data_IF_935340765588
#
_entry.id   IF_935340765588
#
_cell.length_a   1.000
_cell.length_b   1.000
_cell.length_c   1.000
_cell.angle_alpha   90.00
_cell.angle_beta   90.00
_cell.angle_gamma   90.00
#
_symmetry.space_group_name_H-M   'P 1'
#
loop_
_entity.id
_entity.type
_entity.pdbx_description
1 polymer ?
#
# COMPACT_ATOMS: atom_id res chain seq x y z
N UNK A 1 -21.24 -20.93 0.49
CA UNK A 1 -20.86 -19.35 1.06
C UNK A 1 -19.39 -19.37 1.54
N UNK A 2 -18.96 -18.26 1.18
CA UNK A 2 -17.09 -17.79 1.51
C UNK A 2 -17.26 -17.31 2.60
N UNK A 3 -15.52 -17.66 3.74
CA UNK A 3 -15.78 -16.80 4.61
C UNK A 3 -14.93 -15.41 4.14
N UNK A 4 -15.53 -14.88 5.19
CA UNK A 4 -14.54 -12.99 4.66
C UNK A 4 -13.75 -12.95 5.84
N UNK A 5 -12.83 -12.55 5.74
CA UNK A 5 -11.22 -12.29 6.37
C UNK A 5 -10.97 -10.49 6.42
N UNK A 6 -10.72 -10.15 7.45
CA UNK A 6 -10.73 -8.69 7.62
C UNK A 6 -8.91 -8.72 8.08
N UNK A 7 -7.80 -7.86 8.00
CA UNK A 7 -6.57 -7.96 8.68
C UNK A 7 -5.56 -6.81 8.20
N UNK A 8 -4.84 -6.64 8.80
CA UNK A 8 -3.20 -6.23 7.85
C UNK A 8 -2.87 -7.23 7.16
N UNK A 9 -2.72 -6.92 6.23
CA UNK A 9 -1.82 -7.33 4.77
C UNK A 9 -0.29 -7.51 5.51
N UNK A 10 -0.12 -9.20 5.76
CA UNK A 10 1.20 -9.57 5.81
C UNK A 10 1.37 -9.76 4.82
N UNK A 11 1.46 -10.62 4.15
CA UNK A 11 2.38 -11.33 2.72
C UNK A 11 0.85 -11.01 1.49
N UNK A 12 1.77 -10.71 0.26
CA UNK A 12 1.16 -10.81 -1.20
C UNK A 12 2.28 -11.13 -1.87
N UNK A 13 2.37 -12.16 -2.73
CA UNK A 13 2.95 -12.23 -4.04
C UNK A 13 2.13 -12.90 -4.46
N UNK A 14 2.17 -13.41 -6.24
CA UNK A 14 1.94 -13.81 -7.33
C UNK A 14 0.64 -15.54 -6.81
N UNK A 15 1.18 -15.89 -5.81
CA UNK A 15 0.40 -17.01 -5.96
C UNK A 15 -0.60 -16.98 -4.39
N UNK A 16 0.16 -16.27 -3.08
CA UNK A 16 -0.45 -16.37 -1.88
C UNK A 16 -0.66 -14.86 -1.17
N UNK A 17 -1.81 -15.18 -0.56
CA UNK A 17 -2.22 -13.70 0.43
C UNK A 17 -2.23 -13.98 1.57
N UNK A 18 -1.65 -13.35 2.49
CA UNK A 18 -1.59 -13.64 3.70
C UNK A 18 -2.50 -12.14 4.72
N UNK A 19 -2.97 -12.39 5.49
CA UNK A 19 -3.13 -11.16 7.12
C UNK A 19 -3.18 -11.84 7.67
N UNK A 20 -3.04 -10.73 8.91
CA UNK A 20 -3.00 -11.03 10.58
C UNK A 20 -4.44 -10.44 10.86
N UNK A 21 -5.63 -11.08 11.61
CA UNK A 21 -6.55 -10.82 12.09
C UNK A 21 -6.70 -10.24 12.75
N UNK A 22 -7.31 -9.67 13.29
CA UNK A 22 -7.82 -8.98 14.82
C UNK A 22 -7.05 -9.25 15.93
N UNK A 23 -7.55 -11.10 16.04
CA UNK A 23 -6.95 -11.54 17.48
C UNK A 23 -5.04 -11.77 17.45
N UNK A 24 -4.66 -11.61 15.89
CA UNK A 24 -3.21 -11.77 15.67
C UNK A 24 -2.95 -13.04 14.92
N UNK A 25 -4.17 -13.82 14.74
CA UNK A 25 -3.83 -14.71 13.65
C UNK A 25 -3.33 -14.96 12.57
N UNK A 26 -2.56 -15.91 12.39
CA UNK A 26 -1.87 -15.55 10.77
C UNK A 26 -3.35 -16.48 9.73
N UNK A 27 -3.63 -15.62 8.49
CA UNK A 27 -4.25 -16.43 7.53
C UNK A 27 -3.98 -16.19 6.53
N UNK A 28 -3.28 -17.52 5.92
CA UNK A 28 -2.76 -17.49 4.87
C UNK A 28 -4.20 -18.07 3.55
N UNK A 29 -4.09 -17.54 2.19
CA UNK A 29 -4.97 -18.43 1.33
C UNK A 29 -4.60 -17.76 -0.34
N UNK A 30 -4.46 -19.20 -1.06
CA UNK A 30 -3.93 -19.38 -2.29
C UNK A 30 -5.09 -18.24 -3.13
N UNK A 31 -4.31 -17.47 -4.17
CA UNK A 31 -4.50 -16.69 -4.93
C UNK A 31 -5.46 -17.37 -6.03
N UNK A 32 -6.77 -17.51 -6.13
CA UNK A 32 -7.50 -18.10 -7.58
C UNK A 32 -8.48 -17.07 -8.00
N UNK A 33 -8.84 -17.60 -8.75
CA UNK A 33 -9.94 -16.53 -9.53
C UNK A 33 -11.24 -16.28 -8.74
N UNK A 34 -11.71 -17.40 -7.84
CA UNK A 34 -13.03 -17.05 -7.35
C UNK A 34 -12.56 -16.22 -5.96
N UNK A 35 -11.26 -16.07 -5.73
CA UNK A 35 -10.81 -15.35 -4.24
C UNK A 35 -11.22 -13.47 -4.40
N UNK A 36 -12.00 -12.91 -4.01
CA UNK A 36 -12.01 -11.96 -3.84
C UNK A 36 -11.40 -10.51 -2.68
N UNK A 37 -10.78 -9.95 -2.91
CA UNK A 37 -10.49 -8.89 -2.02
C UNK A 37 -10.11 -7.66 -2.71
N UNK A 38 -10.37 -6.37 -1.18
CA UNK A 38 -9.63 -5.04 -1.58
C UNK A 38 -8.74 -4.75 -0.36
N UNK A 39 -7.94 -4.15 -0.74
CA UNK A 39 -6.56 -3.72 -0.31
C UNK A 39 -6.85 -2.01 0.05
N UNK A 40 -6.92 -1.92 0.88
CA UNK A 40 -6.67 -0.23 1.32
C UNK A 40 -5.10 0.11 1.49
N UNK A 41 -4.54 0.91 0.81
CA UNK A 41 -3.54 1.07 0.34
C UNK A 41 -3.26 2.41 1.02
N UNK A 42 -2.41 2.93 2.12
CA UNK A 42 -2.29 3.79 2.79
C UNK A 42 -0.92 4.52 2.06
N UNK A 43 -0.50 4.00 1.12
CA UNK A 43 0.98 4.43 0.94
C UNK A 43 0.45 4.85 -0.70
N UNK A 44 -0.40 4.68 -1.49
CA UNK A 44 -0.79 4.75 -2.77
C UNK A 44 -0.58 6.28 -2.86
N UNK A 45 -1.16 7.64 -2.29
CA UNK A 45 -1.09 8.84 -2.57
C UNK A 45 -0.06 8.69 -2.40
N UNK A 46 0.90 8.31 -1.11
CA UNK A 46 2.78 8.89 -1.69
C UNK A 46 3.15 8.15 -3.34
N UNK A 47 2.88 7.54 -3.29
CA UNK A 47 3.13 6.63 -4.79
C UNK A 47 2.93 7.87 -5.66
N UNK A 48 1.69 8.12 -5.96
CA UNK A 48 1.24 9.05 -6.71
C UNK A 48 1.69 10.41 -6.93
N UNK A 49 2.39 11.01 -5.99
CA UNK A 49 3.45 11.95 -5.51
C UNK A 49 4.78 12.27 -6.10
N UNK A 50 5.15 10.98 -6.66
CA UNK A 50 6.14 10.58 -7.40
C UNK A 50 6.18 10.59 -8.82
N UNK A 51 4.90 10.55 -9.30
CA UNK A 51 4.92 10.83 -11.00
C UNK A 51 4.31 12.30 -11.07
N UNK A 52 3.66 13.05 -9.92
CA UNK A 52 3.31 14.31 -9.63
C UNK A 52 4.18 15.50 -9.97
N UNK A 53 5.34 15.53 -9.07
CA UNK A 53 6.16 16.39 -9.00
C UNK A 53 7.43 15.90 -9.76
N UNK A 54 7.99 17.26 -10.44
CA UNK A 54 8.94 17.41 -11.68
C UNK A 54 10.03 17.62 -10.36
N UNK A 55 11.61 17.54 -11.01
CA UNK A 55 13.29 17.53 -10.89
C UNK A 55 13.11 19.01 -10.47
N UNK A 56 12.43 20.02 -11.39
CA UNK A 56 11.77 21.58 -11.16
C UNK A 56 11.03 21.36 -9.82
N UNK A 57 10.35 20.86 -9.58
CA UNK A 57 9.25 21.15 -8.12
C UNK A 57 10.14 21.41 -6.77
N UNK A 58 11.21 19.88 -7.37
CA UNK A 58 11.48 19.68 -5.81
C UNK A 58 13.19 20.69 -6.20
N UNK A 59 13.93 21.18 -6.74
CA UNK A 59 14.71 22.32 -6.90
C UNK A 59 14.31 23.48 -6.37
N UNK A 60 12.97 24.01 -6.77
CA UNK A 60 12.50 25.48 -6.58
C UNK A 60 12.06 25.43 -5.14
N UNK A 61 11.73 24.38 -4.61
CA UNK A 61 11.13 24.11 -3.21
C UNK A 61 12.23 24.25 -2.29
N UNK A 62 13.87 23.43 -2.95
CA UNK A 62 14.74 24.03 -2.03
C UNK A 62 15.66 24.88 -2.07
N UNK A 63 15.29 25.78 -3.51
CA UNK A 63 15.96 27.33 -3.50
C UNK A 63 15.11 27.94 -2.63
N UNK A 64 13.81 27.70 -2.61
CA UNK A 64 12.96 28.57 -1.36
C UNK A 64 13.23 28.70 -0.36
N UNK A 65 13.57 27.45 0.17
CA UNK A 65 13.83 27.01 1.85
C UNK A 65 15.33 27.57 1.99
N UNK A 66 16.17 27.72 1.16
CA UNK A 66 17.74 28.57 1.57
C UNK A 66 17.39 30.11 1.15
N UNK A 67 16.52 30.55 1.38
CA UNK A 67 16.22 32.07 1.19
C UNK A 67 15.64 32.17 2.56
N UNK A 68 15.53 31.11 3.67
CA UNK A 68 14.71 31.60 4.83
C UNK A 68 16.37 32.03 6.01
N UNK A 69 17.07 31.75 5.46
CA UNK A 69 18.48 31.63 6.21
C UNK A 69 18.21 33.25 6.88
#
# INVERSE_FOLDING_TARGET
>A
NGEVVEGVLHTLDDFNVALRDSQGNYRPFKITPELKGGKHDPYAMHVILLDQYTDKDMHDIVAYLETLK
#
